data_IF_316420744567
#
_entry.id   IF_316420744567
#
_cell.length_a   1.000
_cell.length_b   1.000
_cell.length_c   1.000
_cell.angle_alpha   90.00
_cell.angle_beta   90.00
_cell.angle_gamma   90.00
#
_symmetry.space_group_name_H-M   'P 1'
#
loop_
_entity.id
_entity.type
_entity.pdbx_description
1 polymer ?
#
# COMPACT_ATOMS: atom_id res chain seq x y z
N UNK A 1 28.72 -6.97 75.24
CA UNK A 1 27.78 -6.97 75.09
C UNK A 1 26.92 -6.55 75.00
N UNK A 2 25.85 -6.34 74.09
CA UNK A 2 24.57 -5.78 73.76
C UNK A 2 24.70 -4.47 72.93
N UNK A 3 24.88 -4.85 71.49
CA UNK A 3 23.00 -4.69 71.01
C UNK A 3 22.69 -3.03 70.86
N UNK A 4 23.23 -2.35 69.67
CA UNK A 4 22.39 -2.30 68.33
C UNK A 4 21.28 -1.82 68.15
N UNK A 5 20.98 -0.41 67.63
CA UNK A 5 19.42 -0.01 67.22
C UNK A 5 20.29 1.17 65.96
N UNK A 6 20.48 0.72 64.54
CA UNK A 6 20.38 1.29 63.29
C UNK A 6 18.96 1.97 63.07
N UNK A 7 19.41 3.01 62.55
CA UNK A 7 17.17 3.33 62.17
C UNK A 7 16.92 2.38 61.27
N UNK A 8 15.07 2.46 61.24
CA UNK A 8 14.66 0.90 60.61
C UNK A 8 15.16 1.65 58.47
N UNK A 9 15.29 0.64 58.26
CA UNK A 9 15.06 0.16 56.93
C UNK A 9 13.55 0.07 56.38
N UNK A 10 12.92 1.86 56.39
CA UNK A 10 11.63 1.47 56.32
C UNK A 10 11.27 1.55 54.86
N UNK A 11 10.83 0.69 54.11
CA UNK A 11 9.98 0.26 53.46
C UNK A 11 10.37 1.00 51.68
N UNK A 12 10.41 0.44 50.70
CA UNK A 12 10.02 1.19 49.34
C UNK A 12 8.58 1.74 49.18
N UNK A 13 8.35 2.78 49.01
CA UNK A 13 6.66 2.95 48.98
C UNK A 13 6.44 2.29 47.36
N UNK A 14 5.28 1.12 47.36
CA UNK A 14 4.58 0.68 46.00
C UNK A 14 4.15 1.42 45.18
N UNK A 15 4.90 1.66 44.39
CA UNK A 15 4.35 2.67 43.37
C UNK A 15 3.71 2.22 42.46
N UNK A 16 2.42 2.28 43.03
CA UNK A 16 0.77 1.98 42.43
C UNK A 16 1.45 2.67 41.15
N UNK A 17 1.06 2.04 40.07
CA UNK A 17 1.01 2.65 38.56
C UNK A 17 -0.48 3.47 38.35
N UNK A 18 -0.20 4.95 37.53
CA UNK A 18 -1.96 5.08 37.22
C UNK A 18 -2.58 4.25 36.81
N UNK A 19 -4.09 4.56 37.06
CA UNK A 19 -5.16 3.32 36.88
C UNK A 19 -5.06 3.41 34.94
N UNK A 20 -5.29 1.81 34.90
CA UNK A 20 -5.70 1.17 33.93
C UNK A 20 -7.08 1.96 33.21
N UNK A 21 -7.84 2.53 34.13
CA UNK A 21 -8.93 3.43 33.71
C UNK A 21 -8.73 4.72 33.17
N UNK A 22 -7.33 5.44 33.09
CA UNK A 22 -6.52 6.86 32.76
C UNK A 22 -6.64 6.49 31.33
N UNK A 23 -6.16 4.92 30.56
CA UNK A 23 -6.17 4.48 29.28
C UNK A 23 -7.06 4.18 28.54
N UNK A 24 -8.12 3.82 29.36
CA UNK A 24 -9.47 3.22 28.86
C UNK A 24 -10.32 4.64 27.89
N UNK A 25 -10.79 4.24 26.42
CA UNK A 25 -11.26 4.93 25.65
C UNK A 25 -12.72 5.06 26.16
N UNK A 26 -13.51 6.02 26.63
CA UNK A 26 -14.62 6.14 27.05
C UNK A 26 -15.45 5.47 26.00
N UNK A 27 -16.87 4.97 26.19
CA UNK A 27 -17.65 4.66 24.79
C UNK A 27 -17.94 5.48 23.39
N UNK A 28 -17.76 6.84 23.79
CA UNK A 28 -18.22 8.11 23.02
C UNK A 28 -16.63 8.04 22.52
N UNK A 29 -15.63 8.21 23.11
CA UNK A 29 -14.80 8.54 21.84
C UNK A 29 -14.04 7.50 21.30
N UNK A 30 -14.49 5.92 22.04
CA UNK A 30 -14.60 4.68 20.91
C UNK A 30 -15.63 4.77 19.92
N UNK A 31 -16.80 5.37 19.91
CA UNK A 31 -17.98 5.49 18.52
C UNK A 31 -17.63 6.39 17.84
N UNK A 32 -16.97 7.39 18.44
CA UNK A 32 -16.60 8.89 18.17
C UNK A 32 -15.52 8.49 16.54
N UNK A 33 -14.41 7.64 17.78
CA UNK A 33 -13.39 7.69 16.87
C UNK A 33 -13.02 6.32 16.03
N UNK A 34 -14.32 5.22 16.07
CA UNK A 34 -14.87 4.31 15.33
C UNK A 34 -15.70 5.31 13.75
N UNK A 35 -16.92 5.76 14.12
CA UNK A 35 -17.53 6.43 13.11
C UNK A 35 -16.63 7.61 12.64
N UNK A 36 -15.62 8.27 12.48
CA UNK A 36 -14.53 9.25 11.48
C UNK A 36 -14.11 8.38 10.92
N UNK A 37 -13.12 7.06 11.44
CA UNK A 37 -12.55 6.03 10.56
C UNK A 37 -13.03 5.80 9.64
N UNK A 38 -14.69 4.60 9.87
CA UNK A 38 -15.45 4.63 8.76
C UNK A 38 -15.97 5.43 7.71
N UNK A 39 -16.55 6.85 8.58
CA UNK A 39 -16.62 7.51 7.53
C UNK A 39 -15.59 8.36 6.36
N UNK A 40 -14.24 8.05 7.09
CA UNK A 40 -13.26 8.39 6.23
C UNK A 40 -13.02 7.54 5.26
N UNK A 41 -12.96 6.08 5.67
CA UNK A 41 -13.03 4.81 4.60
C UNK A 41 -13.89 4.66 3.66
N UNK A 42 -15.17 5.50 4.10
CA UNK A 42 -16.43 5.41 2.89
C UNK A 42 -16.12 6.31 1.74
N UNK A 43 -15.46 7.19 1.94
CA UNK A 43 -15.35 8.23 0.81
C UNK A 43 -14.49 7.80 -0.21
N UNK A 44 -13.63 6.47 0.11
CA UNK A 44 -12.49 6.62 -0.83
C UNK A 44 -13.26 5.51 -1.61
N UNK A 45 -13.07 5.49 -2.86
CA UNK A 45 -13.66 3.85 -3.59
C UNK A 45 -12.68 3.10 -3.95
N UNK A 46 -11.21 3.58 -3.32
CA UNK A 46 -10.04 2.48 -3.43
C UNK A 46 -10.06 1.06 -2.11
N UNK A 47 -11.20 1.39 -1.31
CA UNK A 47 -10.90 0.15 -0.05
C UNK A 47 -12.01 -0.64 -0.18
N UNK A 48 -12.68 -0.83 -0.81
CA UNK A 48 -13.59 -1.99 -1.65
C UNK A 48 -13.25 -2.42 -3.02
N UNK A 49 -12.85 -3.55 -2.41
CA UNK A 49 -12.68 -4.30 -4.16
C UNK A 49 -14.26 -4.11 -5.18
N UNK A 50 -14.03 -3.73 -5.68
CA UNK A 50 -15.26 -3.76 -7.00
C UNK A 50 -14.57 -4.47 -8.12
N UNK A 51 -15.73 -5.45 -8.35
CA UNK A 51 -15.55 -6.20 -9.93
C UNK A 51 -15.01 -4.89 -10.80
N UNK A 52 -13.52 -5.49 -11.37
CA UNK A 52 -13.44 -5.15 -12.45
C UNK A 52 -13.96 -5.07 -13.40
N UNK A 53 -14.59 -3.86 -14.02
CA UNK A 53 -15.48 -3.86 -15.47
C UNK A 53 -14.68 -3.92 -16.56
N UNK A 54 -14.25 -4.78 -16.95
CA UNK A 54 -13.96 -4.68 -18.48
C UNK A 54 -14.19 -3.58 -19.47
N UNK A 55 -13.87 -2.69 -19.57
CA UNK A 55 -14.24 -1.95 -20.40
C UNK A 55 -14.11 -1.78 -22.20
N UNK A 56 -15.64 -1.03 -22.71
CA UNK A 56 -16.15 -2.32 -23.57
C UNK A 56 -15.01 -1.79 -25.21
N UNK A 57 -13.50 -1.32 -24.91
CA UNK A 57 -12.86 -1.02 -25.67
C UNK A 57 -11.32 -0.71 -24.76
N UNK A 58 -9.77 -1.41 -25.62
CA UNK A 58 -8.85 -1.74 -25.28
C UNK A 58 -8.68 -0.01 -24.71
N UNK A 59 -7.49 0.17 -23.75
CA UNK A 59 -7.15 1.22 -24.02
C UNK A 59 -5.72 1.80 -25.18
N UNK A 60 -5.44 3.13 -25.26
CA UNK A 60 -3.89 3.34 -26.01
C UNK A 60 -2.97 3.52 -25.28
N UNK A 61 -2.01 2.52 -25.36
CA UNK A 61 -0.47 2.97 -24.64
C UNK A 61 -0.31 4.38 -24.65
N UNK A 62 0.59 4.88 -23.41
CA UNK A 62 1.13 6.14 -23.20
C UNK A 62 2.47 6.40 -24.65
N UNK A 63 2.26 7.33 -25.02
CA UNK A 63 3.27 7.32 -26.29
C UNK A 63 4.97 7.86 -25.42
N UNK A 64 5.94 6.76 -26.02
CA UNK A 64 7.12 6.57 -25.95
C UNK A 64 7.05 5.86 -24.47
N UNK A 65 8.26 5.95 -23.81
CA UNK A 65 8.84 5.42 -22.84
C UNK A 65 10.10 5.33 -22.17
N UNK A 66 10.80 4.30 -21.38
CA UNK A 66 12.33 4.36 -21.55
C UNK A 66 13.17 3.86 -22.63
N UNK A 67 12.30 3.13 -23.54
CA UNK A 67 12.93 2.15 -24.38
C UNK A 67 11.80 1.84 -25.24
N UNK A 68 12.42 1.74 -26.75
CA UNK A 68 11.25 1.05 -27.54
C UNK A 68 10.86 0.19 -27.53
N UNK A 69 9.48 -0.27 -27.50
CA UNK A 69 8.30 -1.45 -27.42
C UNK A 69 7.77 -1.08 -26.03
N UNK A 70 8.75 -0.17 -24.51
CA UNK A 70 8.12 0.16 -23.49
C UNK A 70 7.28 1.61 -23.23
N UNK A 71 6.02 1.22 -22.67
CA UNK A 71 4.68 2.22 -22.63
C UNK A 71 5.11 2.82 -20.95
N UNK A 72 6.14 2.99 -20.38
CA UNK A 72 6.31 3.38 -19.02
C UNK A 72 7.13 3.99 -18.63
N UNK A 73 7.03 5.48 -18.14
CA UNK A 73 8.17 5.79 -18.00
C UNK A 73 8.94 5.86 -16.59
N UNK A 74 9.95 5.99 -16.00
CA UNK A 74 10.98 5.44 -14.56
C UNK A 74 11.37 7.00 -13.76
N UNK A 75 11.05 6.74 -12.43
CA UNK A 75 11.53 7.85 -12.00
C UNK A 75 11.32 8.84 -11.36
N UNK A 76 11.37 9.56 -10.21
CA UNK A 76 10.70 10.79 -9.38
C UNK A 76 10.32 12.15 -10.88
N UNK A 77 8.60 12.48 -10.71
CA UNK A 77 8.16 13.42 -11.09
C UNK A 77 8.21 13.16 -13.02
N UNK A 78 7.71 11.77 -13.34
CA UNK A 78 7.83 10.98 -14.41
C UNK A 78 6.04 10.46 -14.75
N UNK A 79 5.33 10.91 -15.39
CA UNK A 79 3.88 10.35 -15.76
C UNK A 79 3.76 8.95 -15.08
N UNK A 80 3.20 8.28 -14.65
CA UNK A 80 3.25 6.75 -13.95
C UNK A 80 1.94 6.58 -14.29
N UNK A 81 1.20 6.74 -15.63
CA UNK A 81 0.59 5.94 -16.19
C UNK A 81 1.25 4.67 -17.33
N UNK A 82 0.53 3.61 -17.81
CA UNK A 82 0.96 3.11 -18.91
C UNK A 82 -0.14 3.29 -19.98
N UNK A 83 -1.22 3.85 -19.92
CA UNK A 83 -2.43 4.12 -20.79
C UNK A 83 -2.43 5.82 -21.41
N UNK A 84 -2.73 6.10 -22.29
CA UNK A 84 -2.98 7.63 -22.84
C UNK A 84 -4.28 8.29 -22.81
N UNK A 85 -4.92 9.48 -22.72
CA UNK A 85 -6.01 10.40 -22.52
C UNK A 85 -6.69 9.76 -21.66
N UNK A 86 -6.01 9.46 -20.57
CA UNK A 86 -6.66 9.24 -19.34
C UNK A 86 -6.40 10.13 -18.08
N UNK A 87 -7.52 10.27 -17.24
CA UNK A 87 -8.07 10.87 -16.25
C UNK A 87 -8.39 10.32 -14.97
N UNK A 88 -7.77 9.96 -13.71
CA UNK A 88 -8.00 8.78 -12.94
C UNK A 88 -6.99 8.60 -12.28
N UNK A 89 -6.91 7.88 -11.05
CA UNK A 89 -5.82 7.63 -10.45
C UNK A 89 -5.01 6.35 -10.50
N UNK A 90 -3.75 6.53 -10.49
CA UNK A 90 -2.74 5.55 -10.74
C UNK A 90 -2.09 5.00 -9.21
N UNK A 91 -2.23 3.97 -9.44
CA UNK A 91 -1.10 3.26 -8.33
C UNK A 91 -0.38 2.34 -8.63
N UNK A 92 1.18 2.77 -8.19
CA UNK A 92 2.45 2.15 -8.28
C UNK A 92 3.23 0.78 -7.11
N UNK A 93 3.30 -0.12 -7.88
CA UNK A 93 3.74 -0.83 -6.68
C UNK A 93 5.06 -2.00 -7.45
N UNK A 94 6.55 -1.00 -7.01
CA UNK A 94 7.34 -1.56 -7.66
C UNK A 94 8.06 -2.48 -6.36
N UNK A 95 8.25 -4.01 -6.98
CA UNK A 95 8.67 -4.56 -5.83
C UNK A 95 9.65 -5.59 -6.67
N UNK A 96 11.00 -5.23 -5.57
CA UNK A 96 12.33 -5.37 -5.58
C UNK A 96 12.76 -6.91 -4.71
N UNK A 97 13.59 -7.41 -4.87
CA UNK A 97 14.01 -8.79 -4.27
C UNK A 97 15.11 -9.91 -4.74
N UNK A 98 15.45 -10.90 -4.68
CA UNK A 98 16.06 -11.46 -4.75
C UNK A 98 15.73 -12.79 -5.23
N UNK A 99 16.10 -14.23 -6.36
CA UNK A 99 15.24 -15.15 -6.19
C UNK A 99 16.29 -16.19 -6.68
N UNK A 100 16.14 -17.31 -7.03
CA UNK A 100 16.88 -18.38 -7.17
C UNK A 100 16.47 -18.89 -8.46
N UNK A 101 17.20 -18.84 -9.48
CA UNK A 101 16.96 -19.56 -10.98
C UNK A 101 17.72 -20.62 -11.07
N UNK A 102 16.96 -21.75 -11.47
CA UNK A 102 17.12 -23.07 -11.58
C UNK A 102 17.33 -23.67 -13.08
N UNK A 103 18.59 -23.86 -13.94
CA UNK A 103 18.83 -24.25 -15.11
C UNK A 103 17.95 -25.82 -15.27
N UNK A 104 16.81 -25.75 -15.85
CA UNK A 104 16.01 -26.86 -16.08
C UNK A 104 16.84 -27.69 -16.31
N UNK A 105 17.77 -27.99 -17.54
CA UNK A 105 18.33 -29.07 -17.66
C UNK A 105 19.45 -29.51 -16.73
N UNK A 106 20.33 -28.73 -16.24
CA UNK A 106 21.27 -29.02 -15.47
C UNK A 106 21.19 -28.88 -13.95
N UNK A 107 20.34 -28.70 -13.78
CA UNK A 107 19.91 -28.67 -12.04
C UNK A 107 20.66 -27.09 -11.59
N UNK A 108 21.40 -26.41 -12.42
CA UNK A 108 22.25 -25.61 -11.76
C UNK A 108 21.24 -24.64 -11.05
N UNK A 109 21.73 -24.03 -10.05
CA UNK A 109 21.29 -22.93 -8.91
C UNK A 109 22.08 -21.64 -9.23
N UNK A 110 21.53 -20.47 -9.53
CA UNK A 110 22.21 -19.45 -10.03
C UNK A 110 21.20 -18.18 -8.86
N UNK A 111 21.95 -17.53 -8.22
CA UNK A 111 20.91 -16.26 -7.47
C UNK A 111 20.78 -14.97 -8.61
N UNK A 112 19.59 -14.75 -8.58
CA UNK A 112 18.72 -13.59 -9.44
C UNK A 112 18.82 -12.91 -8.48
N UNK A 113 18.54 -11.21 -9.65
CA UNK A 113 17.64 -10.21 -8.70
C UNK A 113 16.49 -10.04 -9.38
N UNK A 114 15.79 -9.56 -8.78
CA UNK A 114 14.27 -9.55 -9.15
C UNK A 114 13.18 -8.24 -9.09
N UNK A 115 12.80 -7.65 -10.01
CA UNK A 115 11.77 -6.15 -10.13
C UNK A 115 11.08 -6.40 -10.83
N UNK A 116 9.85 -5.88 -10.44
CA UNK A 116 8.59 -6.07 -10.97
C UNK A 116 7.88 -4.54 -10.65
N UNK A 117 7.39 -3.78 -11.85
CA UNK A 117 6.46 -2.63 -11.68
C UNK A 117 4.93 -3.08 -12.27
N UNK A 118 4.73 -3.13 -10.90
CA UNK A 118 2.99 -3.10 -10.72
C UNK A 118 2.24 -1.88 -11.06
N UNK A 119 1.49 -1.42 -11.89
CA UNK A 119 0.52 -0.52 -11.97
C UNK A 119 -0.75 -0.70 -12.15
N UNK A 120 -1.74 -0.71 -11.08
CA UNK A 120 -3.57 -0.57 -11.55
C UNK A 120 -3.67 1.13 -11.54
N UNK A 121 -4.90 0.87 -12.36
CA UNK A 121 -5.38 2.44 -12.96
C UNK A 121 -6.95 2.23 -12.69
N UNK A 122 -7.39 3.25 -12.64
CA UNK A 122 -8.96 3.11 -12.42
C UNK A 122 -9.36 4.97 -12.70
N UNK A 123 -10.28 5.01 -14.08
CA UNK A 123 -10.61 6.40 -13.91
C UNK A 123 -11.12 6.38 -15.80
N UNK A 124 -11.53 7.45 -16.38
CA UNK A 124 -11.99 8.14 -17.69
C UNK A 124 -10.69 7.60 -18.73
N UNK A 125 -11.31 7.20 -19.64
CA UNK A 125 -9.59 6.94 -20.91
C UNK A 125 -10.52 7.32 -22.27
N UNK A 126 -9.54 7.22 -23.54
CA UNK A 126 -10.32 7.35 -24.98
C UNK A 126 -9.82 6.38 -25.26
N UNK A 127 -10.56 5.30 -25.81
CA UNK A 127 -10.26 3.77 -26.25
C UNK A 127 -9.87 3.66 -27.84
N UNK A 128 -9.38 2.65 -28.09
CA UNK A 128 -8.46 2.65 -29.80
C UNK A 128 -10.02 2.91 -30.31
N UNK A 129 -11.26 2.65 -29.70
CA UNK A 129 -12.51 2.88 -30.59
C UNK A 129 -12.69 4.45 -30.60
N UNK A 130 -12.07 5.01 -30.16
CA UNK A 130 -11.60 6.60 -30.50
C UNK A 130 -12.82 8.03 -29.45
N UNK A 131 -13.55 6.39 -28.54
CA UNK A 131 -14.70 6.73 -27.78
C UNK A 131 -14.16 6.79 -26.22
N UNK A 132 -14.98 7.63 -25.23
CA UNK A 132 -14.70 8.10 -23.80
C UNK A 132 -15.58 6.74 -23.11
N UNK A 133 -14.76 6.20 -22.11
CA UNK A 133 -14.27 5.02 -21.48
C UNK A 133 -14.41 5.59 -20.05
N UNK A 134 -15.29 4.45 -18.96
CA UNK A 134 -14.48 4.59 -17.72
C UNK A 134 -13.86 2.53 -17.32
N UNK A 135 -13.11 2.49 -16.79
CA UNK A 135 -12.69 0.98 -16.95
C UNK A 135 -11.43 1.24 -15.70
N UNK A 136 -10.93 -0.02 -15.37
CA UNK A 136 -10.06 -0.40 -14.10
C UNK A 136 -9.25 -1.34 -14.83
N UNK A 137 -7.35 -0.93 -14.65
CA UNK A 137 -6.74 -1.86 -15.37
C UNK A 137 -5.33 -2.05 -14.31
N UNK A 138 -4.68 -3.07 -15.06
CA UNK A 138 -3.84 -3.90 -13.98
C UNK A 138 -2.84 -4.06 -15.06
N UNK A 139 -1.44 -3.76 -14.94
CA UNK A 139 -0.20 -4.06 -15.74
C UNK A 139 1.22 -4.52 -14.56
N UNK A 140 1.25 -5.76 -15.09
CA UNK A 140 2.37 -6.33 -14.11
C UNK A 140 3.66 -6.28 -15.58
#
# INVERSE_FOLDING_TARGET
MGNSIGPPMGGHPYVGHDHFWARAMSRRQFLGTTAGAAAAMATTPLWFPTLAEAAGSDPTPIPGGFAPGFHAFLGPGVEPSSIFNYRGVTGVATVQGTGTGTNTSTGQKTALLFDSDNRFMQGQYIGMDGRRHEGTFGFV
#
